data_IF_142616565372
#
_entry.id   IF_142616565372
#
_cell.length_a   1.000
_cell.length_b   1.000
_cell.length_c   1.000
_cell.angle_alpha   90.00
_cell.angle_beta   90.00
_cell.angle_gamma   90.00
#
_symmetry.space_group_name_H-M   'P 1'
#
loop_
_entity.id
_entity.type
_entity.pdbx_description
1 polymer ?
#
# COMPACT_ATOMS: atom_id res chain seq x y z
N UNK A 1 3.22 7.35 26.19
CA UNK A 1 3.39 7.98 25.02
C UNK A 1 2.92 9.35 25.07
N UNK A 2 3.69 10.77 25.09
CA UNK A 2 3.21 11.41 25.31
C UNK A 2 3.00 12.86 24.54
N UNK A 3 4.05 12.40 23.25
CA UNK A 3 4.17 14.04 22.50
C UNK A 3 5.44 14.67 22.77
N UNK A 4 6.19 14.09 23.95
CA UNK A 4 7.41 15.12 23.98
C UNK A 4 8.63 14.77 23.51
N UNK A 5 8.60 13.84 22.64
CA UNK A 5 10.06 13.74 22.05
C UNK A 5 10.38 14.74 20.25
N UNK A 6 10.69 16.02 20.69
CA UNK A 6 10.90 16.88 19.53
C UNK A 6 11.08 15.68 18.14
N UNK A 7 11.97 15.27 18.48
CA UNK A 7 12.52 14.85 16.82
C UNK A 7 11.75 13.34 16.34
N UNK A 8 10.21 13.48 16.66
CA UNK A 8 8.99 12.68 15.67
C UNK A 8 8.79 13.19 15.00
N UNK A 9 8.02 12.92 13.80
CA UNK A 9 7.47 13.55 12.47
C UNK A 9 6.31 13.02 12.61
N UNK A 10 4.68 13.56 12.25
CA UNK A 10 3.49 13.21 11.72
C UNK A 10 3.88 12.23 10.36
N UNK A 11 3.44 11.15 10.60
CA UNK A 11 3.17 10.25 8.97
C UNK A 11 2.99 11.40 7.83
N UNK A 12 1.94 11.54 7.92
CA UNK A 12 1.18 12.61 6.62
C UNK A 12 2.51 13.41 6.03
N UNK A 13 3.11 14.15 7.04
CA UNK A 13 4.15 15.14 7.02
C UNK A 13 5.23 14.39 6.19
N UNK A 14 5.89 13.37 6.68
CA UNK A 14 7.17 12.77 6.12
C UNK A 14 6.64 12.21 4.48
N UNK A 15 5.83 11.78 4.65
CA UNK A 15 5.31 11.14 3.03
C UNK A 15 5.31 12.85 2.04
N UNK A 16 4.72 13.18 2.67
CA UNK A 16 5.06 15.37 1.97
C UNK A 16 6.50 15.24 1.53
N UNK A 17 7.21 15.35 2.61
CA UNK A 17 8.81 15.88 2.49
C UNK A 17 9.30 14.92 1.78
N UNK A 18 9.22 13.49 1.96
CA UNK A 18 9.40 11.96 0.81
C UNK A 18 8.97 12.25 -0.46
N UNK A 19 7.96 13.10 -0.78
CA UNK A 19 7.63 12.89 -2.04
C UNK A 19 7.64 14.42 -3.27
N UNK A 20 8.55 15.57 -2.28
CA UNK A 20 8.81 16.88 -2.60
C UNK A 20 10.57 16.56 -2.84
N UNK A 21 11.14 16.17 -1.86
CA UNK A 21 12.91 15.93 -1.52
C UNK A 21 13.36 14.89 -1.95
N UNK A 22 13.18 13.77 -1.89
CA UNK A 22 13.40 12.50 -2.41
C UNK A 22 13.74 12.25 -3.77
N UNK A 23 14.62 12.25 -4.56
CA UNK A 23 14.43 12.01 -5.80
C UNK A 23 14.68 10.64 -6.43
N UNK A 24 14.69 9.77 -5.65
CA UNK A 24 15.14 8.73 -6.41
C UNK A 24 13.92 7.71 -5.05
N UNK A 25 13.90 6.29 -5.70
CA UNK A 25 12.98 5.17 -5.10
C UNK A 25 14.34 4.72 -3.58
N UNK A 26 15.31 4.61 -3.70
CA UNK A 26 16.32 4.31 -2.24
C UNK A 26 16.35 5.61 -1.84
N UNK A 27 16.26 6.62 -2.06
CA UNK A 27 16.42 7.74 -1.16
C UNK A 27 15.30 7.74 -0.42
N UNK A 28 13.94 7.67 -1.28
CA UNK A 28 12.52 7.67 -0.65
C UNK A 28 12.60 6.33 0.07
N UNK A 29 12.47 5.60 -0.01
CA UNK A 29 12.79 3.73 1.34
C UNK A 29 13.25 4.38 2.46
N UNK A 30 14.56 4.66 2.19
CA UNK A 30 15.92 4.87 3.25
C UNK A 30 15.17 6.12 3.74
N UNK A 31 14.46 6.95 3.64
CA UNK A 31 13.96 8.06 4.25
C UNK A 31 12.87 7.88 5.85
N UNK A 32 12.15 6.72 4.70
CA UNK A 32 10.96 6.47 5.37
C UNK A 32 11.45 5.52 6.28
N UNK A 33 12.61 4.64 6.57
CA UNK A 33 13.00 3.68 7.29
C UNK A 33 13.69 3.82 8.23
N UNK A 34 14.19 5.55 8.45
CA UNK A 34 14.94 5.82 9.27
C UNK A 34 14.27 6.95 10.11
N UNK A 35 13.34 7.56 9.49
CA UNK A 35 12.66 8.76 10.21
C UNK A 35 11.45 8.09 11.51
N UNK A 36 11.63 8.85 12.54
CA UNK A 36 10.86 8.89 13.56
C UNK A 36 9.56 9.21 13.44
N UNK A 37 8.22 8.17 13.70
CA UNK A 37 6.84 8.53 13.54
C UNK A 37 6.30 8.56 14.93
N UNK A 38 5.26 9.61 15.00
CA UNK A 38 4.26 9.94 15.79
C UNK A 38 3.21 8.26 16.19
N UNK A 39 3.31 7.88 15.13
CA UNK A 39 2.50 6.63 14.77
C UNK A 39 3.03 5.39 13.84
N UNK A 40 1.87 4.12 14.43
CA UNK A 40 2.65 3.32 13.95
C UNK A 40 2.44 3.32 11.93
N UNK A 41 2.97 2.68 11.16
CA UNK A 41 2.20 2.95 9.72
C UNK A 41 2.82 1.71 8.87
N UNK A 42 2.12 2.05 7.51
CA UNK A 42 2.49 0.86 6.42
C UNK A 42 2.72 2.09 5.07
N UNK A 43 3.99 1.76 4.43
CA UNK A 43 3.92 2.66 3.38
C UNK A 43 4.24 1.80 1.91
N UNK A 44 3.28 1.83 1.52
CA UNK A 44 3.49 0.60 0.13
C UNK A 44 4.03 1.80 -1.30
N UNK A 45 5.55 1.29 -1.55
CA UNK A 45 6.13 1.72 -2.81
C UNK A 45 6.22 0.66 -3.69
N UNK A 46 6.21 1.85 -4.67
CA UNK A 46 6.44 1.03 -6.17
C UNK A 46 7.30 1.33 -6.99
N UNK A 47 8.19 1.01 -7.57
CA UNK A 47 9.27 1.24 -8.52
C UNK A 47 9.20 0.48 -10.25
N UNK A 48 9.54 1.10 -11.20
CA UNK A 48 9.64 0.74 -12.36
C UNK A 48 10.04 -0.51 -12.74
N UNK A 49 9.54 -1.61 -13.11
CA UNK A 49 9.87 -3.18 -12.99
C UNK A 49 11.21 -3.55 -13.90
N UNK A 50 11.79 -2.39 -14.74
CA UNK A 50 12.58 -2.23 -15.34
C UNK A 50 14.07 -2.44 -13.83
N UNK A 51 13.67 -1.54 -12.88
CA UNK A 51 14.56 -1.69 -11.94
C UNK A 51 14.59 -2.88 -11.39
N UNK A 52 13.92 -3.66 -11.99
CA UNK A 52 13.93 -5.55 -11.34
C UNK A 52 13.55 -5.56 -9.33
N UNK A 53 12.69 -4.73 -9.06
CA UNK A 53 12.45 -4.34 -7.54
C UNK A 53 11.24 -4.70 -7.79
N UNK A 54 9.84 -4.39 -8.58
CA UNK A 54 8.87 -4.34 -8.58
C UNK A 54 8.09 -3.62 -7.65
N UNK A 55 7.44 -3.78 -6.32
CA UNK A 55 6.99 -2.85 -5.42
C UNK A 55 7.52 -3.34 -4.00
N UNK A 56 7.11 -2.63 -3.20
CA UNK A 56 7.50 -3.02 -1.55
C UNK A 56 6.59 -3.05 -0.64
N UNK A 57 6.20 -3.40 0.22
CA UNK A 57 5.38 -2.56 1.58
C UNK A 57 6.49 -2.57 2.60
N UNK A 58 6.92 -1.56 3.53
CA UNK A 58 7.26 -1.62 4.40
C UNK A 58 6.37 -1.20 5.81
N UNK A 59 6.44 -2.19 6.74
CA UNK A 59 5.92 -1.76 7.74
C UNK A 59 6.64 -1.01 8.69
N UNK A 60 6.17 -0.13 9.88
CA UNK A 60 7.13 0.98 10.68
C UNK A 60 6.36 0.84 11.67
N UNK A 61 7.42 0.48 12.58
CA UNK A 61 7.52 1.18 14.06
C UNK A 61 7.41 2.42 14.45
N UNK A 62 7.85 2.93 15.79
CA UNK A 62 7.97 4.12 15.74
C UNK A 62 9.41 4.88 15.06
N UNK A 63 10.15 3.72 15.08
CA UNK A 63 11.80 4.00 14.98
C UNK A 63 12.28 3.53 14.37
N UNK A 64 11.57 2.18 13.45
CA UNK A 64 11.79 1.34 12.89
C UNK A 64 11.02 0.64 11.46
N UNK A 65 12.24 0.27 10.91
CA UNK A 65 11.23 -0.83 9.65
C UNK A 65 11.26 -1.82 10.26
N UNK A 66 10.30 -2.57 10.58
CA UNK A 66 10.18 -3.78 11.45
C UNK A 66 10.00 -4.86 10.93
N UNK A 67 9.49 -4.71 9.36
CA UNK A 67 8.98 -5.87 7.99
C UNK A 67 8.98 -5.37 7.09
N UNK A 68 9.41 -6.00 5.77
CA UNK A 68 9.28 -5.47 4.44
C UNK A 68 8.43 -7.20 3.31
N UNK A 69 7.46 -6.66 3.02
CA UNK A 69 7.12 -7.46 1.44
C UNK A 69 7.39 -6.89 0.19
N UNK A 70 8.03 -7.89 -0.32
CA UNK A 70 8.80 -7.19 -1.45
C UNK A 70 8.45 -8.09 -2.72
N UNK A 71 7.62 -7.48 -3.56
CA UNK A 71 7.41 -8.56 -4.66
C UNK A 71 8.00 -9.23 -5.48
N UNK A 72 8.22 -10.73 -5.40
CA UNK A 72 9.08 -11.34 -6.07
C UNK A 72 8.52 -12.24 -7.62
N UNK A 73 8.82 -12.23 -8.47
CA UNK A 73 8.27 -12.30 -9.61
C UNK A 73 8.80 -13.84 -10.28
N UNK A 74 9.76 -14.12 -9.69
CA UNK A 74 9.94 -15.92 -9.40
C UNK A 74 9.06 -16.55 -8.97
N UNK A 75 8.37 -16.30 -8.20
CA UNK A 75 7.39 -16.83 -6.79
C UNK A 75 5.81 -16.55 -8.26
N UNK A 76 5.12 -17.74 -8.91
CA UNK A 76 4.35 -17.72 -9.41
C UNK A 76 3.21 -16.44 -8.88
N UNK A 77 3.06 -16.61 -7.29
CA UNK A 77 2.45 -15.71 -6.85
C UNK A 77 2.70 -14.56 -6.16
N UNK A 78 4.19 -14.62 -6.18
CA UNK A 78 4.96 -13.08 -5.74
C UNK A 78 4.96 -11.72 -6.34
N UNK A 79 4.09 -11.43 -7.59
CA UNK A 79 3.74 -10.90 -8.88
C UNK A 79 3.46 -9.24 -8.53
N UNK A 80 2.43 -9.59 -7.10
CA UNK A 80 1.78 -8.60 -6.51
C UNK A 80 2.50 -8.72 -4.79
N UNK A 81 1.77 -6.94 -3.87
CA UNK A 81 2.11 -7.05 -2.75
C UNK A 81 0.77 -6.19 -2.24
N UNK A 82 0.30 -7.07 -1.71
CA UNK A 82 -1.06 -6.37 -0.91
C UNK A 82 -1.15 -5.88 0.50
N UNK A 83 -1.62 -5.06 1.09
CA UNK A 83 -1.67 -4.49 2.59
C UNK A 83 -3.13 -3.83 2.70
N UNK A 84 -3.40 -4.15 3.54
CA UNK A 84 -4.60 -3.53 4.33
C UNK A 84 -4.71 -2.56 5.63
N UNK A 85 -4.65 -3.21 6.52
CA UNK A 85 -4.72 -2.56 8.02
C UNK A 85 -3.75 -3.12 8.85
N UNK A 86 -3.58 -4.72 8.84
CA UNK A 86 -2.88 -5.27 9.66
C UNK A 86 -1.36 -6.10 9.34
N UNK A 87 -0.71 -6.54 10.17
CA UNK A 87 0.66 -6.93 9.88
C UNK A 87 0.36 -8.42 9.31
N UNK A 88 1.19 -9.08 8.12
CA UNK A 88 1.15 -10.07 7.34
C UNK A 88 1.39 -11.33 7.75
N UNK A 89 2.11 -11.42 9.38
CA UNK A 89 2.03 -12.20 10.51
C UNK A 89 0.95 -12.82 11.09
N UNK A 90 -0.15 -11.46 11.38
CA UNK A 90 -0.81 -11.49 12.07
C UNK A 90 -2.35 -11.95 11.79
N UNK A 91 -3.73 -12.24 11.49
CA UNK A 91 -4.49 -12.48 11.29
C UNK A 91 -5.66 -10.94 11.28
N UNK A 92 -6.40 -10.83 10.03
CA UNK A 92 -6.62 -9.58 10.05
C UNK A 92 -8.58 -10.19 10.94
N UNK A 93 -8.50 -8.58 11.70
CA UNK A 93 -9.80 -8.78 12.36
C UNK A 93 -11.03 -9.63 11.74
N UNK A 94 -11.94 -10.50 12.77
CA UNK A 94 -12.84 -10.87 11.93
C UNK A 94 -13.95 -10.23 11.63
N UNK A 95 -14.09 -9.24 11.31
CA UNK A 95 -15.44 -7.91 11.19
C UNK A 95 -14.53 -7.12 9.94
N UNK A 96 -13.50 -7.19 9.46
CA UNK A 96 -12.49 -6.56 8.36
C UNK A 96 -11.37 -7.61 7.76
N UNK A 97 -12.06 -8.45 7.58
CA UNK A 97 -10.95 -9.63 6.54
C UNK A 97 -10.97 -9.32 5.39
N UNK A 98 -10.44 -7.67 4.92
CA UNK A 98 -10.63 -7.19 3.43
C UNK A 98 -9.00 -7.86 2.51
N UNK A 99 -7.74 -8.45 3.33
CA UNK A 99 -6.77 -9.51 3.45
C UNK A 99 -6.96 -10.28 2.16
N UNK A 100 -8.06 -10.87 3.02
CA UNK A 100 -8.20 -12.52 1.75
C UNK A 100 -8.82 -12.49 0.51
N UNK A 101 -9.89 -12.27 0.45
CA UNK A 101 -10.76 -11.27 -0.46
C UNK A 101 -9.91 -10.84 -1.54
N UNK A 102 -9.39 -9.26 -1.53
CA UNK A 102 -8.29 -8.52 -2.04
C UNK A 102 -7.42 -9.87 -3.02
N UNK A 103 -6.76 -10.55 -2.29
CA UNK A 103 -5.60 -11.46 -2.80
C UNK A 103 -6.44 -12.26 -3.81
N UNK A 104 -7.34 -12.96 -3.47
CA UNK A 104 -8.19 -13.76 -3.81
C UNK A 104 -8.59 -12.79 -5.22
N UNK A 105 -8.47 -11.92 -5.16
CA UNK A 105 -9.40 -11.11 -6.59
C UNK A 105 -8.05 -10.80 -7.59
N UNK A 106 -6.81 -10.50 -6.72
CA UNK A 106 -5.40 -10.24 -7.35
C UNK A 106 -4.96 -11.76 -8.16
N UNK A 107 -5.06 -12.91 -7.44
CA UNK A 107 -5.29 -14.43 -8.02
C UNK A 107 -6.12 -14.89 -8.97
N UNK A 108 -7.18 -14.07 -8.95
CA UNK A 108 -8.41 -14.22 -10.35
C UNK A 108 -8.30 -13.41 -11.63
N UNK A 109 -7.77 -11.89 -10.74
CA UNK A 109 -7.19 -11.16 -12.17
C UNK A 109 -6.20 -11.43 -12.86
N UNK A 110 -4.98 -12.04 -12.25
CA UNK A 110 -3.50 -12.64 -12.87
C UNK A 110 -2.84 -11.74 -13.45
N UNK A 111 -1.91 -11.76 -13.42
CA UNK A 111 -0.43 -10.89 -13.83
C UNK A 111 -1.15 -10.71 -15.54
N UNK A 112 -1.40 -11.02 -16.28
CA UNK A 112 -1.76 -10.76 -17.88
C UNK A 112 -2.76 -10.17 -17.95
N UNK A 113 -3.83 -9.95 -16.72
CA UNK A 113 -5.09 -8.31 -16.82
C UNK A 113 -4.47 -7.46 -15.75
N UNK A 114 -3.17 -7.37 -15.43
CA UNK A 114 -2.98 -6.58 -14.53
C UNK A 114 -2.75 -4.61 -15.18
N UNK A 115 -3.89 -4.53 -15.70
CA UNK A 115 -4.20 -3.09 -16.13
C UNK A 115 -4.71 -2.08 -15.38
N UNK A 116 -5.02 -0.86 -15.57
CA UNK A 116 -5.81 0.17 -14.87
C UNK A 116 -7.19 -0.27 -14.26
N UNK A 117 -7.94 -0.91 -15.22
CA UNK A 117 -9.24 -0.83 -15.37
C UNK A 117 -9.10 -2.49 -14.58
N UNK A 118 -8.20 -3.52 -14.44
CA UNK A 118 -7.86 -4.91 -13.48
C UNK A 118 -8.30 -4.26 -12.02
N UNK A 119 -6.92 -3.47 -12.07
CA UNK A 119 -6.84 -3.27 -10.42
C UNK A 119 -7.69 -2.27 -9.99
N UNK A 120 -8.57 -1.25 -10.72
CA UNK A 120 -9.30 -0.26 -10.70
C UNK A 120 -11.02 -1.70 -10.05
N UNK A 121 -11.05 -2.53 -10.76
CA UNK A 121 -12.25 -3.85 -10.26
C UNK A 121 -11.97 -4.16 -9.08
N UNK A 122 -10.67 -4.88 -9.12
CA UNK A 122 -10.23 -5.37 -7.67
C UNK A 122 -10.72 -4.51 -6.72
N UNK A 123 -10.03 -3.18 -6.96
CA UNK A 123 -10.50 -2.60 -5.97
C UNK A 123 -12.51 -2.17 -5.18
N UNK A 124 -13.00 -2.22 -6.31
CA UNK A 124 -14.55 -1.91 -6.34
C UNK A 124 -15.55 -3.41 -6.14
N UNK A 125 -14.37 -4.37 -5.61
CA UNK A 125 -14.84 -5.94 -5.32
C UNK A 125 -15.23 -5.41 -3.78
N UNK A 126 -16.56 -6.05 -3.23
CA UNK A 126 -16.64 -5.98 -1.38
C UNK A 126 -15.89 -7.46 -1.13
N UNK A 127 -15.31 -7.17 0.22
CA UNK A 127 -15.27 -5.98 0.62
C UNK A 127 -14.40 -5.00 0.79
N UNK A 128 -13.48 -5.24 -0.21
CA UNK A 128 -12.55 -4.28 -0.31
C UNK A 128 -13.08 -2.65 -0.69
N UNK A 129 -14.16 -3.07 -1.54
CA UNK A 129 -15.12 -1.45 -1.42
C UNK A 129 -15.81 -1.68 -0.80
N UNK A 130 -16.46 -0.84 0.54
CA UNK A 130 -17.03 -1.17 1.93
C UNK A 130 -17.70 0.39 1.85
N UNK A 131 -18.03 0.65 2.95
CA UNK A 131 -19.15 2.12 3.13
C UNK A 131 -18.43 3.44 3.35
N UNK A 132 -17.00 2.37 3.94
CA UNK A 132 -16.03 3.91 4.83
C UNK A 132 -14.73 4.21 3.37
N UNK A 133 -15.02 3.25 2.12
CA UNK A 133 -14.29 3.81 1.12
C UNK A 133 -14.78 5.23 0.37
N UNK A 134 -14.07 6.49 0.60
CA UNK A 134 -13.92 7.49 0.36
C UNK A 134 -13.84 7.71 -1.77
N UNK A 135 -12.64 7.01 -1.63
CA UNK A 135 -12.37 7.05 -3.12
C UNK A 135 -11.25 5.95 -3.48
N UNK A 136 -10.75 5.73 -4.90
CA UNK A 136 -9.71 4.86 -5.10
C UNK A 136 -8.76 5.48 -6.28
N UNK A 137 -7.98 5.23 -5.64
CA UNK A 137 -6.47 5.71 -6.94
C UNK A 137 -5.82 4.81 -7.20
N UNK A 138 -5.65 4.60 -8.78
CA UNK A 138 -4.99 4.19 -9.50
C UNK A 138 -4.05 4.21 -9.61
N UNK A 139 -2.44 4.55 -9.69
CA UNK A 139 -1.20 4.66 -10.39
C UNK A 139 -0.80 4.09 -11.05
N UNK A 140 0.02 4.52 -12.33
CA UNK A 140 0.64 3.86 -13.45
C UNK A 140 2.54 4.76 -13.47
N UNK A 141 3.40 4.30 -13.01
CA UNK A 141 4.77 4.94 -12.86
C UNK A 141 5.56 5.15 -14.42
N UNK A 142 4.83 4.15 -15.27
CA UNK A 142 5.80 4.45 -16.05
C UNK A 142 5.14 5.66 -17.42
N UNK A 143 3.93 5.64 -17.24
CA UNK A 143 2.97 6.93 -18.28
C UNK A 143 2.87 7.58 -17.20
N UNK A 144 3.39 7.68 -16.06
CA UNK A 144 2.85 8.98 -14.81
C UNK A 144 1.37 8.95 -14.63
N UNK A 145 0.84 8.32 -15.03
CA UNK A 145 -0.74 8.61 -15.14
C UNK A 145 -1.39 8.22 -13.35
N UNK A 146 -2.19 8.95 -13.38
CA UNK A 146 -2.37 8.81 -11.47
C UNK A 146 -4.29 9.10 -11.81
N UNK A 147 -4.89 8.19 -11.42
CA UNK A 147 -6.38 8.44 -11.63
C UNK A 147 -7.60 8.11 -10.27
N UNK A 148 -8.14 8.93 -9.78
CA UNK A 148 -8.90 9.04 -8.62
C UNK A 148 -10.21 9.42 -9.21
N UNK A 149 -11.05 8.18 -8.29
CA UNK A 149 -12.43 8.09 -8.14
C UNK A 149 -13.24 7.81 -7.12
N UNK A 150 -14.16 9.27 -6.97
CA UNK A 150 -14.93 9.09 -5.83
C UNK A 150 -15.68 7.94 -5.90
N UNK A 151 -15.63 7.08 -4.40
CA UNK A 151 -16.37 6.21 -4.97
C UNK A 151 -17.51 6.25 -3.69
N UNK A 152 -18.61 5.06 -3.84
CA UNK A 152 -19.90 4.99 -3.36
C UNK A 152 -20.49 3.54 -3.21
N UNK A 153 -20.77 2.89 -1.99
CA UNK A 153 -21.03 1.35 -1.60
C UNK A 153 -22.44 1.36 -1.36
N UNK A 154 -22.91 1.36 -2.23
CA UNK A 154 -24.72 0.83 -2.18
C UNK A 154 -25.13 -0.43 -1.27
N UNK A 155 -25.83 -0.43 -0.75
CA UNK A 155 -26.87 -1.26 -0.21
C UNK A 155 -27.04 -2.19 -0.91
N UNK A 156 -26.99 -3.80 -0.65
CA UNK A 156 -26.45 -4.06 0.70
C UNK A 156 -24.51 -4.00 0.76
N UNK A 157 -23.93 -3.40 1.60
CA UNK A 157 -22.60 -3.01 1.79
C UNK A 157 -22.15 -2.93 3.18
N UNK A 158 -20.84 -3.33 3.52
CA UNK A 158 -20.28 -3.32 4.82
C UNK A 158 -19.36 -2.93 4.61
#
# INVERSE_FOLDING_TARGET
>A
MNGLDPDQQFVMYAVRDMLTNCATFEEAKKYIETEQFLARAYFTMVLPIYFSKGGVVVTRSYTAADNEAVTDTKDPNGWFVLQTNYDWNEPDAYLDQRTQPGNKCMHQLGRKRVTREGIFQVMSSKPNLNKSTVYTTVMEIDSGALYTFKQECKDPCW
#
